data_IF_604540107391
#
_entry.id   IF_604540107391
#
_cell.length_a   1.000
_cell.length_b   1.000
_cell.length_c   1.000
_cell.angle_alpha   90.00
_cell.angle_beta   90.00
_cell.angle_gamma   90.00
#
_symmetry.space_group_name_H-M   'P 1'
#
loop_
_entity.id
_entity.type
_entity.pdbx_description
1 polymer ?
#
# COMPACT_ATOMS: atom_id res chain seq x y z
N UNK A 1 -5.01 -21.96 -11.53
CA UNK A 1 -3.92 -21.69 -10.97
C UNK A 1 -3.02 -23.09 -11.16
N UNK A 2 -2.17 -23.72 -11.06
CA UNK A 2 -1.21 -24.44 -11.40
C UNK A 2 0.11 -24.50 -9.95
N UNK A 3 -0.31 -25.47 -9.23
CA UNK A 3 0.40 -25.58 -7.48
C UNK A 3 1.44 -25.51 -7.76
N UNK A 4 2.46 -25.20 -8.77
CA UNK A 4 3.62 -24.84 -9.17
C UNK A 4 3.83 -22.97 -9.11
N UNK A 5 2.80 -22.40 -8.98
CA UNK A 5 3.19 -20.94 -8.70
C UNK A 5 3.17 -20.39 -7.53
N UNK A 6 2.57 -21.23 -6.38
CA UNK A 6 2.28 -20.84 -4.85
C UNK A 6 3.67 -21.46 -3.94
N UNK A 7 4.55 -22.06 -4.57
CA UNK A 7 5.82 -22.76 -3.85
C UNK A 7 7.00 -20.97 -3.65
N UNK A 8 6.91 -20.29 -4.76
CA UNK A 8 7.27 -18.88 -4.82
C UNK A 8 6.91 -17.45 -3.82
N UNK A 9 5.33 -17.97 -3.22
CA UNK A 9 4.81 -16.95 -2.55
C UNK A 9 5.61 -17.32 -1.08
N UNK A 10 5.78 -18.17 -0.63
CA UNK A 10 6.41 -18.29 1.02
C UNK A 10 7.28 -17.36 1.17
N UNK A 11 7.45 -16.38 2.46
CA UNK A 11 7.81 -15.93 3.19
C UNK A 11 8.60 -16.53 4.14
N UNK A 12 9.20 -18.35 4.05
CA UNK A 12 9.67 -19.22 4.71
C UNK A 12 9.11 -18.77 6.16
N UNK A 13 8.36 -17.86 6.64
CA UNK A 13 7.40 -17.74 8.41
C UNK A 13 5.99 -18.11 8.25
N UNK A 14 5.67 -19.41 8.59
CA UNK A 14 4.77 -19.80 9.32
C UNK A 14 3.28 -18.93 9.48
N UNK A 15 3.60 -17.90 10.42
CA UNK A 15 2.79 -16.94 10.95
C UNK A 15 1.77 -15.87 9.52
N UNK A 16 3.24 -15.73 8.85
CA UNK A 16 3.18 -14.77 7.62
C UNK A 16 2.37 -15.52 6.88
N UNK A 17 2.63 -16.68 6.47
CA UNK A 17 2.07 -17.67 5.23
C UNK A 17 0.62 -17.59 5.30
N UNK A 18 0.44 -18.62 7.06
CA UNK A 18 -0.96 -18.20 7.17
C UNK A 18 -1.85 -17.30 6.77
N UNK A 19 -1.57 -16.50 7.38
CA UNK A 19 -1.95 -14.95 7.77
C UNK A 19 -2.63 -14.47 6.06
N UNK A 20 -1.97 -14.39 5.42
CA UNK A 20 -1.76 -14.19 4.01
C UNK A 20 -2.83 -15.28 3.37
N UNK A 21 -2.87 -16.61 3.43
CA UNK A 21 -3.63 -17.34 3.15
C UNK A 21 -4.82 -17.14 3.70
N UNK A 22 -5.39 -17.23 5.13
CA UNK A 22 -6.20 -16.76 5.71
C UNK A 22 -7.44 -15.34 5.09
N UNK A 23 -6.39 -14.31 4.68
CA UNK A 23 -6.99 -13.25 3.76
C UNK A 23 -7.34 -13.50 2.63
N UNK A 24 -6.68 -14.80 1.75
CA UNK A 24 -6.53 -15.12 0.31
C UNK A 24 -8.16 -15.75 0.03
N UNK A 25 -8.73 -16.45 1.11
CA UNK A 25 -9.86 -17.14 1.39
C UNK A 25 -10.64 -16.17 1.86
N UNK A 26 -10.55 -14.60 2.20
CA UNK A 26 -11.29 -14.07 2.48
C UNK A 26 -12.45 -13.20 0.84
N UNK A 27 -11.35 -13.55 -0.30
CA UNK A 27 -11.97 -12.97 -1.11
C UNK A 27 -13.29 -13.37 -1.80
N UNK A 28 -14.24 -12.24 -2.07
CA UNK A 28 -15.93 -12.44 -2.07
C UNK A 28 -15.64 -11.96 -4.25
N UNK A 29 -15.14 -11.30 -4.44
CA UNK A 29 -14.86 -11.30 -5.73
C UNK A 29 -14.28 -11.27 -6.43
N UNK A 30 -13.72 -11.36 -7.89
CA UNK A 30 -12.88 -11.55 -8.69
C UNK A 30 -11.90 -10.23 -8.83
N UNK A 31 -12.72 -9.03 -8.71
CA UNK A 31 -11.84 -7.94 -8.89
C UNK A 31 -11.13 -7.66 -7.45
N UNK A 32 -11.28 -8.06 -6.50
CA UNK A 32 -10.63 -8.35 -4.80
C UNK A 32 -9.57 -7.97 -5.39
N UNK A 33 -8.49 -7.56 -4.01
CA UNK A 33 -7.01 -8.17 -4.13
C UNK A 33 -6.73 -8.49 -3.34
N UNK A 34 -5.93 -9.46 -4.26
CA UNK A 34 -5.07 -10.60 -3.61
C UNK A 34 -3.69 -10.04 -2.64
N UNK A 35 -4.09 -11.21 -1.56
CA UNK A 35 -2.70 -10.75 -0.89
C UNK A 35 -1.91 -11.26 -1.22
N UNK A 36 -0.76 -11.05 -1.67
CA UNK A 36 0.67 -11.59 -1.61
C UNK A 36 1.35 -11.65 -1.73
N UNK A 37 2.70 -12.47 -1.08
CA UNK A 37 4.07 -12.62 -0.42
C UNK A 37 4.62 -11.72 -1.67
N UNK A 38 5.01 -10.75 -1.20
CA UNK A 38 6.30 -9.83 -2.44
C UNK A 38 7.78 -10.00 -2.03
N UNK A 39 8.75 -10.64 -2.94
CA UNK A 39 10.42 -10.51 -2.44
C UNK A 39 10.79 -8.78 -3.07
N UNK A 40 11.52 -8.71 -1.50
CA UNK A 40 11.99 -7.16 -1.46
C UNK A 40 12.67 -6.81 -2.74
N UNK A 41 13.63 -7.58 -3.23
CA UNK A 41 14.14 -7.02 -4.76
C UNK A 41 12.84 -6.35 -5.59
N UNK A 42 11.44 -6.80 -5.79
CA UNK A 42 10.58 -5.74 -6.60
C UNK A 42 10.45 -4.89 -6.61
N UNK A 43 11.03 -3.76 -5.48
CA UNK A 43 10.88 -2.67 -5.20
C UNK A 43 12.04 -1.70 -5.99
N UNK A 44 11.66 -0.71 -6.07
CA UNK A 44 12.47 0.11 -7.00
C UNK A 44 12.00 1.58 -6.67
N UNK A 45 13.28 3.01 -6.56
CA UNK A 45 13.27 4.02 -6.14
C UNK A 45 12.54 4.51 -4.78
N UNK A 46 12.94 3.65 -3.89
CA UNK A 46 11.92 3.56 -2.26
C UNK A 46 12.70 4.93 -2.05
N UNK A 47 11.44 5.84 -1.71
CA UNK A 47 11.49 7.14 -0.49
C UNK A 47 10.62 7.49 0.20
N UNK A 48 11.38 7.84 1.50
CA UNK A 48 10.78 8.38 3.12
C UNK A 48 9.73 9.26 2.60
N UNK A 49 8.82 9.12 3.28
CA UNK A 49 7.65 9.70 3.35
C UNK A 49 7.82 10.73 4.64
N UNK A 50 8.23 11.96 4.34
CA UNK A 50 9.01 12.55 5.51
C UNK A 50 7.78 12.98 7.00
N UNK A 51 6.27 12.90 6.22
CA UNK A 51 5.16 13.28 7.36
C UNK A 51 4.69 12.37 8.25
N UNK A 52 4.33 10.53 7.21
CA UNK A 52 3.73 9.59 7.77
C UNK A 52 4.27 8.21 8.18
N UNK A 53 6.26 8.69 7.80
CA UNK A 53 7.15 7.83 8.14
C UNK A 53 6.85 6.53 7.48
N UNK A 54 5.94 6.37 6.72
CA UNK A 54 6.26 5.42 5.54
C UNK A 54 6.96 5.40 4.28
N UNK A 55 6.99 4.97 3.65
CA UNK A 55 8.10 5.06 2.43
C UNK A 55 7.20 4.71 0.73
N UNK A 56 7.75 5.43 -0.16
CA UNK A 56 6.96 5.37 -1.66
C UNK A 56 7.96 4.21 -2.29
N UNK A 57 7.73 3.76 -3.34
CA UNK A 57 8.39 3.03 -4.34
C UNK A 57 7.78 2.25 -5.16
N UNK A 58 8.43 2.02 -6.41
CA UNK A 58 8.00 0.94 -7.91
C UNK A 58 7.83 -0.39 -7.82
N UNK A 59 7.32 -0.70 -7.53
CA UNK A 59 6.91 -2.07 -7.74
C UNK A 59 6.73 -2.58 -9.54
N UNK A 60 7.96 -3.45 -9.94
CA UNK A 60 8.18 -3.82 -11.18
C UNK A 60 7.42 -4.49 -11.28
N UNK A 61 7.02 -5.68 -11.19
CA UNK A 61 5.53 -6.67 -11.61
C UNK A 61 4.46 -6.55 -11.38
N UNK A 62 4.26 -5.29 -10.30
CA UNK A 62 2.76 -4.78 -10.09
C UNK A 62 1.37 -5.79 -9.57
N UNK A 63 0.34 -6.15 -9.11
CA UNK A 63 -0.24 -6.62 -8.59
C UNK A 63 -1.12 -6.98 -9.85
N UNK A 64 -1.21 -8.89 -9.07
CA UNK A 64 -2.83 -9.02 -9.69
C UNK A 64 -3.67 -8.65 -10.10
N UNK A 65 -4.59 -8.82 -10.90
CA UNK A 65 -5.56 -8.37 -11.34
C UNK A 65 -6.48 -9.76 -12.03
N UNK A 66 -7.63 -9.31 -11.56
CA UNK A 66 -8.56 -10.66 -12.66
C UNK A 66 -8.83 -9.74 -14.28
N UNK A 67 -8.27 -10.60 -15.20
CA UNK A 67 -8.94 -10.46 -16.66
C UNK A 67 -10.43 -11.06 -16.43
N UNK A 68 -11.20 -10.26 -16.64
CA UNK A 68 -12.99 -10.78 -17.18
C UNK A 68 -13.11 -11.80 -18.48
N UNK A 69 -11.71 -11.22 -19.56
CA UNK A 69 -12.08 -11.74 -20.85
C UNK A 69 -11.66 -12.98 -21.32
N UNK A 70 -10.23 -13.16 -20.49
CA UNK A 70 -9.75 -14.08 -19.91
C UNK A 70 -10.05 -15.39 -18.91
N UNK A 71 -11.06 -14.84 -18.29
CA UNK A 71 -11.18 -15.44 -17.08
C UNK A 71 -9.96 -16.13 -16.04
N UNK A 72 -8.94 -15.55 -15.86
CA UNK A 72 -8.22 -15.72 -15.06
C UNK A 72 -7.65 -14.73 -14.23
N UNK A 73 -6.29 -14.46 -13.66
CA UNK A 73 -5.83 -13.54 -12.99
C UNK A 73 -4.57 -13.58 -13.75
N UNK A 74 -3.85 -12.25 -14.04
CA UNK A 74 -2.60 -11.95 -14.94
C UNK A 74 -2.07 -10.53 -14.10
N UNK A 75 -0.81 -10.63 -14.08
CA UNK A 75 0.08 -9.33 -14.56
C UNK A 75 -0.15 -8.60 -15.93
N UNK A 76 -0.51 -7.26 -15.65
CA UNK A 76 -0.21 -6.19 -16.57
C UNK A 76 1.00 -6.27 -15.92
N UNK A 77 2.62 -6.31 -16.83
CA UNK A 77 3.70 -6.07 -16.29
C UNK A 77 4.06 -4.18 -16.49
N UNK A 78 3.61 -3.88 -16.01
CA UNK A 78 3.36 -2.36 -15.21
C UNK A 78 4.10 -2.14 -14.15
N UNK A 79 4.91 -0.99 -14.16
CA UNK A 79 5.17 -0.52 -12.82
C UNK A 79 4.03 0.12 -11.73
N UNK A 80 4.00 -0.40 -10.74
CA UNK A 80 2.61 0.03 -9.67
C UNK A 80 3.44 1.21 -8.48
N UNK A 81 3.09 2.25 -8.58
CA UNK A 81 3.54 3.25 -7.53
C UNK A 81 2.92 2.51 -6.67
N UNK A 82 3.48 2.36 -4.88
CA UNK A 82 3.23 1.70 -4.14
C UNK A 82 3.38 2.62 -2.76
N UNK A 83 2.81 2.25 -1.69
CA UNK A 83 2.79 2.53 0.03
C UNK A 83 3.40 1.78 0.44
N UNK A 84 4.84 1.50 0.93
CA UNK A 84 5.51 0.93 1.81
C UNK A 84 5.66 0.89 3.24
N UNK A 85 5.03 0.27 4.25
CA UNK A 85 5.01 0.41 6.07
C UNK A 85 5.53 -0.31 6.22
N UNK A 86 6.58 0.12 7.17
CA UNK A 86 7.25 -0.94 7.99
C UNK A 86 7.01 -0.83 9.34
N UNK A 87 6.94 -2.67 9.85
CA UNK A 87 6.67 -3.03 11.01
C UNK A 87 8.04 -3.58 11.59
N UNK A 88 9.07 -2.74 12.67
CA UNK A 88 9.93 -3.47 13.44
C UNK A 88 9.96 -4.49 14.40
N UNK A 89 10.77 -5.59 14.11
CA UNK A 89 10.50 -6.93 14.52
C UNK A 89 10.68 -7.09 15.76
N UNK A 90 11.16 -6.09 16.59
CA UNK A 90 11.63 -6.05 18.14
C UNK A 90 10.22 -5.89 18.64
N UNK A 91 9.14 -5.14 18.24
CA UNK A 91 7.85 -5.21 18.63
C UNK A 91 7.36 -5.93 18.57
N UNK A 92 5.84 -6.24 19.03
CA UNK A 92 4.52 -7.61 18.76
C UNK A 92 4.49 -6.67 16.89
N UNK A 93 5.35 -7.38 16.36
CA UNK A 93 4.71 -6.84 14.44
C UNK A 93 3.55 -7.52 14.25
N UNK A 94 3.19 -8.55 14.67
CA UNK A 94 2.33 -9.44 13.87
C UNK A 94 0.76 -8.57 14.19
N UNK A 95 0.70 -8.34 15.42
CA UNK A 95 -0.45 -7.64 15.70
C UNK A 95 -0.77 -5.81 15.20
N UNK A 96 0.12 -5.63 14.84
CA UNK A 96 0.21 -4.27 14.40
C UNK A 96 0.26 -4.40 12.41
N UNK A 97 0.34 -5.60 11.86
CA UNK A 97 0.19 -5.83 10.43
C UNK A 97 -1.18 -6.17 10.40
N UNK A 98 -1.87 -7.39 11.45
CA UNK A 98 -3.22 -7.00 11.32
C UNK A 98 -4.30 -6.22 11.89
N UNK A 99 -4.29 -5.21 12.16
CA UNK A 99 -4.74 -3.96 12.68
C UNK A 99 -4.68 -3.19 11.06
N UNK A 100 -3.44 -2.82 10.80
CA UNK A 100 -3.32 -2.26 9.32
C UNK A 100 -4.18 -2.94 8.28
N UNK A 101 -3.59 -4.25 7.81
CA UNK A 101 -4.59 -5.16 6.95
C UNK A 101 -6.18 -5.27 7.02
N UNK A 102 -6.36 -5.10 8.37
CA UNK A 102 -7.83 -4.97 8.16
C UNK A 102 -8.57 -3.13 8.30
N UNK A 103 -7.25 -2.32 8.81
CA UNK A 103 -7.75 -0.82 8.90
C UNK A 103 -8.01 -0.07 6.99
N UNK A 104 -6.50 -1.07 5.99
CA UNK A 104 -6.88 -0.83 5.06
C UNK A 104 -7.04 -2.07 4.00
N UNK A 105 -8.38 -3.08 4.26
CA UNK A 105 -9.14 -3.85 3.70
C UNK A 105 -9.59 -3.00 2.48
N UNK A 106 -9.40 -4.04 1.11
CA UNK A 106 -9.39 -4.05 -0.23
C UNK A 106 -8.45 -3.18 -0.64
N UNK A 107 -7.36 -2.48 -0.09
CA UNK A 107 -6.24 -1.86 -0.62
C UNK A 107 -4.87 -2.21 -0.46
N UNK A 108 -4.54 -3.77 0.67
CA UNK A 108 -3.51 -4.26 0.34
C UNK A 108 -2.69 -5.45 -0.70
N UNK A 109 -1.87 -4.74 -0.87
CA UNK A 109 -1.50 -5.92 -2.12
C UNK A 109 -0.77 -6.65 -1.50
N UNK A 110 -0.29 -6.87 -0.30
CA UNK A 110 1.20 -7.74 -0.05
C UNK A 110 1.92 -7.40 1.24
N UNK A 111 2.71 -8.53 1.50
CA UNK A 111 3.47 -8.39 3.02
C UNK A 111 5.28 -8.72 2.15
N UNK A 112 6.00 -8.35 2.94
CA UNK A 112 7.07 -8.25 2.28
C UNK A 112 8.42 -8.21 3.86
N UNK A 113 9.62 -8.91 3.38
CA UNK A 113 10.40 -8.34 4.47
C UNK A 113 11.63 -7.82 3.85
N UNK A 114 12.19 -6.69 4.61
CA UNK A 114 13.32 -6.21 4.10
C UNK A 114 15.03 -7.33 4.71
N UNK A 115 15.19 -7.57 3.50
CA UNK A 115 16.55 -8.82 4.35
C UNK A 115 17.59 -8.08 4.54
N UNK A 116 17.70 -6.70 4.81
CA UNK A 116 19.03 -6.25 5.46
C UNK A 116 18.31 -5.66 7.45
N UNK A 117 17.14 -5.29 7.52
CA UNK A 117 16.94 -5.40 8.75
C UNK A 117 15.97 -6.44 9.67
N UNK A 118 15.45 -7.02 8.63
CA UNK A 118 14.38 -8.14 8.92
C UNK A 118 13.36 -7.59 9.17
N UNK A 119 13.13 -6.40 9.37
CA UNK A 119 11.47 -5.93 9.18
C UNK A 119 10.53 -5.87 8.30
N UNK A 120 9.35 -6.40 8.74
CA UNK A 120 8.31 -6.79 7.71
C UNK A 120 7.35 -5.21 7.18
N UNK A 121 6.98 -5.50 6.01
CA UNK A 121 6.39 -4.78 5.27
C UNK A 121 5.30 -5.12 4.61
N UNK A 122 4.01 -4.01 4.70
CA UNK A 122 2.72 -4.46 4.44
C UNK A 122 2.89 -3.29 3.25
N UNK A 123 2.31 -3.60 1.95
CA UNK A 123 2.40 -2.92 0.38
C UNK A 123 0.79 -2.76 0.22
N UNK A 124 0.84 -0.86 0.03
CA UNK A 124 -0.83 -0.70 0.03
C UNK A 124 -0.75 -0.02 -1.46
N UNK A 125 -1.48 0.15 -1.92
CA UNK A 125 -1.94 0.72 -3.11
C UNK A 125 -2.05 2.07 -2.69
N UNK A 126 -1.00 2.95 -3.52
CA UNK A 126 -0.80 4.27 -3.20
C UNK A 126 -2.02 5.24 -3.79
N UNK A 127 -2.61 5.61 -2.70
CA UNK A 127 -3.83 6.70 -3.03
C UNK A 127 -3.53 7.72 -3.52
N UNK A 128 -2.48 8.16 -3.59
CA UNK A 128 -1.81 9.41 -4.22
C UNK A 128 -0.84 9.35 -5.04
N UNK A 129 -0.74 9.63 -6.37
CA UNK A 129 -0.75 10.13 -7.69
C UNK A 129 0.50 10.94 -7.82
N UNK A 130 0.39 11.98 -6.28
CA UNK A 130 0.61 13.50 -6.87
C UNK A 130 -0.17 14.15 -7.18
N UNK A 131 -1.70 14.42 -7.14
CA UNK A 131 -2.58 14.97 -8.05
C UNK A 131 -3.52 15.78 -6.61
N UNK A 132 -3.25 16.75 -7.28
CA UNK A 132 -4.20 17.97 -6.18
C UNK A 132 -5.86 18.21 -6.86
N UNK A 133 -6.38 16.92 -6.19
CA UNK A 133 -7.65 16.77 -5.54
C UNK A 133 -8.34 18.08 -6.14
N UNK A 134 -8.36 19.45 -5.25
CA UNK A 134 -9.41 20.08 -5.42
C UNK A 134 -8.89 21.50 -6.83
N UNK A 135 -7.27 21.13 -7.11
CA UNK A 135 -6.93 21.97 -8.61
C UNK A 135 -6.72 21.18 -9.50
N UNK A 136 -6.59 20.33 -9.92
CA UNK A 136 -5.72 19.28 -10.71
C UNK A 136 -4.24 19.45 -10.92
N UNK A 137 -3.56 20.26 -10.18
CA UNK A 137 -2.23 20.15 -10.09
C UNK A 137 -1.49 18.92 -9.02
N UNK A 138 0.16 18.49 -9.88
CA UNK A 138 0.89 17.61 -9.49
C UNK A 138 1.68 18.46 -8.75
N UNK A 139 1.66 17.75 -7.48
CA UNK A 139 2.55 18.11 -6.56
C UNK A 139 3.11 17.22 -5.46
N UNK A 140 4.46 16.73 -6.02
CA UNK A 140 4.93 15.63 -5.46
C UNK A 140 5.47 15.68 -3.87
N UNK A 141 5.24 17.10 -3.49
CA UNK A 141 6.26 17.40 -1.96
C UNK A 141 4.31 17.49 -1.07
N UNK A 142 3.02 17.21 -1.89
CA UNK A 142 1.68 16.93 -0.89
C UNK A 142 2.02 16.01 -1.10
N UNK A 143 1.46 15.07 0.49
CA UNK A 143 0.91 13.89 0.68
C UNK A 143 -0.64 13.71 0.18
N UNK A 144 -0.87 14.85 0.63
CA UNK A 144 -2.54 15.23 0.91
C UNK A 144 -3.58 15.21 -0.37
N UNK A 145 -4.71 15.14 -0.60
CA UNK A 145 -5.43 15.40 -1.98
C UNK A 145 -5.20 16.52 -2.02
N UNK A 146 -4.81 17.47 -1.17
CA UNK A 146 -4.82 19.02 -1.79
C UNK A 146 -3.68 19.52 -1.61
N UNK A 147 -2.59 19.88 -2.66
CA UNK A 147 -1.60 20.85 -2.78
C UNK A 147 -1.36 21.61 -1.47
N UNK A 148 -0.01 22.10 -1.23
CA UNK A 148 0.16 23.19 0.03
C UNK A 148 -0.57 24.49 -0.31
N UNK A 149 -0.80 25.01 -1.69
CA UNK A 149 -1.62 25.92 -1.91
C UNK A 149 -3.05 25.91 -1.45
N UNK A 150 -3.77 25.01 -2.33
CA UNK A 150 -5.04 24.64 -1.87
C UNK A 150 -5.43 24.61 -0.20
N UNK A 151 -4.43 24.04 0.45
CA UNK A 151 -4.44 24.25 1.86
C UNK A 151 -4.61 25.09 2.35
N UNK A 152 -3.87 25.90 2.62
CA UNK A 152 -3.43 27.04 2.89
C UNK A 152 -4.33 28.25 2.65
N UNK A 153 -5.01 28.13 1.54
CA UNK A 153 -6.64 28.26 0.84
C UNK A 153 -7.40 28.73 1.67
N UNK A 154 -7.48 26.97 1.83
CA UNK A 154 -9.19 26.71 2.77
C UNK A 154 -8.36 26.93 4.55
N UNK A 155 -7.81 27.02 4.78
CA UNK A 155 -7.29 27.12 6.29
C UNK A 155 -7.95 29.09 6.31
N UNK A 156 -6.95 29.90 5.46
CA UNK A 156 -7.56 30.77 5.09
C UNK A 156 -8.97 31.50 5.30
N UNK A 157 -9.68 30.82 4.39
CA UNK A 157 -11.12 30.45 4.22
C UNK A 157 -11.59 30.68 6.24
N UNK A 158 -12.14 29.26 6.66
CA UNK A 158 -11.93 29.09 7.58
C UNK A 158 -11.68 29.82 8.53
N UNK A 159 -10.46 30.49 8.43
CA UNK A 159 -9.55 31.87 9.70
C UNK A 159 -10.56 32.63 9.35
N UNK A 160 -11.25 33.04 8.32
CA UNK A 160 -11.78 34.43 8.21
C UNK A 160 -13.60 34.27 9.33
N UNK A 161 -13.82 32.91 9.34
CA UNK A 161 -15.22 32.66 9.66
C UNK A 161 -15.20 32.09 10.98
N UNK A 162 -13.77 32.24 11.95
CA UNK A 162 -13.75 31.80 12.93
C UNK A 162 -13.66 33.47 13.70
N UNK A 163 -14.63 33.94 14.45
CA UNK A 163 -14.77 35.12 15.33
C UNK A 163 -14.71 34.21 16.56
N UNK A 164 -13.70 34.68 17.29
CA UNK A 164 -13.76 34.16 18.39
C UNK A 164 -14.83 35.08 19.16
N UNK A 165 -15.77 34.16 20.02
CA UNK A 165 -17.07 34.54 20.60
C UNK A 165 -16.45 34.62 22.09
N UNK A 166 -16.46 36.61 22.25
CA UNK A 166 -16.44 36.59 23.58
C UNK A 166 -17.93 36.97 23.78
#
# INVERSE_FOLDING_TARGET
MSEQNFTNWTSGNEKIDNLIQETQLEINEPDDKILEWIPYNQYNNIKEKIITKDYSAIWKDGPLNYDKIKNEYTRNQQNAKITLKLYNVAKKFLNEIIHDLNRYRGKNFGISQNPYTNDYITILQNDYDGTCTKCGKYDVESECHWCKRCQKNYLKKIFINWTSGN
#
